data_IF_136951413699
#
_entry.id   IF_136951413699
#
_cell.length_a   1.000
_cell.length_b   1.000
_cell.length_c   1.000
_cell.angle_alpha   90.00
_cell.angle_beta   90.00
_cell.angle_gamma   90.00
#
_symmetry.space_group_name_H-M   'P 1'
#
loop_
_entity.id
_entity.type
_entity.pdbx_description
1 polymer ?
#
# COMPACT_ATOMS: atom_id res chain seq x y z
N UNK A 1 -1.59 12.33 9.04
CA UNK A 1 -1.23 10.50 9.36
C UNK A 1 -0.56 10.87 10.58
N UNK A 2 0.53 11.56 10.94
CA UNK A 2 1.26 11.85 12.00
C UNK A 2 0.31 12.33 13.48
N UNK A 3 -0.16 13.50 12.95
CA UNK A 3 -1.08 14.46 13.85
C UNK A 3 -2.25 13.24 14.07
N UNK A 4 -3.04 12.29 13.36
CA UNK A 4 -3.57 10.87 13.97
C UNK A 4 -3.60 10.29 15.07
N UNK A 5 -1.97 9.73 14.07
CA UNK A 5 -1.46 9.26 15.42
C UNK A 5 -1.26 9.39 16.80
N UNK A 6 -0.75 11.09 17.19
CA UNK A 6 -0.88 11.15 18.15
C UNK A 6 -1.96 11.50 19.14
N UNK A 7 -3.08 11.44 17.99
CA UNK A 7 -4.66 11.85 18.35
C UNK A 7 -4.82 10.29 19.39
N UNK A 8 -4.58 8.94 18.96
CA UNK A 8 -4.42 7.90 19.13
C UNK A 8 -3.74 7.85 20.53
N UNK A 9 -2.47 7.96 19.95
CA UNK A 9 -1.37 7.84 21.57
C UNK A 9 -1.98 8.81 22.87
N UNK A 10 -2.79 9.63 22.56
CA UNK A 10 -3.40 10.39 24.17
C UNK A 10 -4.22 10.14 24.15
N UNK A 11 -5.26 9.16 23.36
CA UNK A 11 -6.65 8.97 23.25
C UNK A 11 -6.97 8.19 25.12
N UNK A 12 -7.75 9.19 25.95
CA UNK A 12 -7.80 9.05 27.85
C UNK A 12 -9.58 7.83 27.42
N UNK A 13 -10.13 8.03 26.17
CA UNK A 13 -11.30 7.37 26.04
C UNK A 13 -11.76 6.58 24.71
N UNK A 14 -12.58 5.61 25.09
CA UNK A 14 -12.78 4.12 23.67
C UNK A 14 -13.80 5.46 22.77
N UNK A 15 -14.66 6.49 23.08
CA UNK A 15 -14.91 7.09 21.87
C UNK A 15 -13.69 7.29 21.09
N UNK A 16 -12.44 8.54 21.51
CA UNK A 16 -11.22 9.38 20.98
C UNK A 16 -10.50 8.10 20.22
N UNK A 17 -10.56 6.60 20.89
CA UNK A 17 -9.93 6.06 20.08
C UNK A 17 -10.80 5.48 18.70
N UNK A 18 -12.04 5.63 19.28
CA UNK A 18 -13.00 5.37 17.54
C UNK A 18 -12.98 6.06 16.65
N UNK A 19 -12.73 7.55 17.09
CA UNK A 19 -12.25 8.66 16.00
C UNK A 19 -11.48 8.97 15.96
N UNK A 20 -10.17 8.66 16.18
CA UNK A 20 -8.89 8.22 15.88
C UNK A 20 -8.83 7.33 14.55
N UNK A 21 -9.20 6.16 14.86
CA UNK A 21 -9.05 5.36 13.80
C UNK A 21 -9.66 5.39 12.53
N UNK A 22 -10.88 5.84 12.75
CA UNK A 22 -11.48 6.49 11.56
C UNK A 22 -10.76 7.53 11.03
N UNK A 23 -10.32 8.57 11.66
CA UNK A 23 -9.21 9.32 11.18
C UNK A 23 -8.38 8.74 10.81
N UNK A 24 -7.72 7.96 11.14
CA UNK A 24 -6.16 7.27 10.70
C UNK A 24 -6.56 6.47 9.26
N UNK A 25 -7.47 6.17 9.23
CA UNK A 25 -7.92 5.33 8.04
C UNK A 25 -8.24 5.65 6.79
N UNK A 26 -8.76 7.11 6.53
CA UNK A 26 -8.44 7.87 5.79
C UNK A 26 -6.71 7.64 5.13
N UNK A 27 -6.16 8.29 5.87
CA UNK A 27 -4.83 8.51 5.37
C UNK A 27 -3.76 6.83 4.83
N UNK A 28 -4.65 6.37 5.67
CA UNK A 28 -4.42 4.29 4.81
C UNK A 28 -4.63 4.17 3.62
N UNK A 29 -6.09 4.39 3.15
CA UNK A 29 -6.81 4.30 2.20
C UNK A 29 -5.61 4.99 1.03
N UNK A 30 -5.38 6.30 1.46
CA UNK A 30 -4.83 7.14 0.40
C UNK A 30 -3.07 6.60 0.33
N UNK A 31 -2.71 6.17 0.99
CA UNK A 31 -1.61 5.69 0.87
C UNK A 31 -1.44 4.16 -0.14
N UNK A 32 -2.77 3.86 0.15
CA UNK A 32 -2.20 2.06 -0.73
C UNK A 32 -2.82 2.48 -1.97
N UNK A 33 -3.76 3.68 -2.38
CA UNK A 33 -3.75 3.57 -3.84
C UNK A 33 -2.32 4.50 -4.22
N UNK A 34 -2.37 6.07 -3.64
CA UNK A 34 -1.01 6.25 -4.07
C UNK A 34 0.39 5.06 -4.58
N UNK A 35 0.95 4.52 -3.28
CA UNK A 35 2.02 3.86 -3.69
C UNK A 35 2.11 2.63 -4.94
N UNK A 36 0.67 2.10 -5.03
CA UNK A 36 0.20 1.41 -6.11
C UNK A 36 0.71 2.24 -7.54
N UNK A 37 -0.25 2.98 -7.56
CA UNK A 37 0.04 4.00 -8.69
C UNK A 37 0.99 4.42 -9.02
N UNK A 38 2.08 5.05 -8.15
CA UNK A 38 3.52 5.57 -8.42
C UNK A 38 4.29 4.48 -8.86
N UNK A 39 4.13 3.46 -8.22
CA UNK A 39 4.84 2.29 -8.33
C UNK A 39 4.40 1.81 -10.26
N UNK A 40 3.13 1.39 -10.19
CA UNK A 40 2.67 1.10 -12.03
C UNK A 40 3.41 2.27 -12.85
N UNK A 41 3.33 3.64 -12.42
CA UNK A 41 4.14 4.68 -13.20
C UNK A 41 5.48 4.83 -13.62
N UNK A 42 6.25 4.61 -12.75
CA UNK A 42 7.59 4.43 -12.49
C UNK A 42 8.16 3.41 -13.10
N UNK A 43 7.59 2.52 -12.68
CA UNK A 43 8.16 0.85 -13.12
C UNK A 43 8.01 0.74 -14.79
N UNK A 44 8.87 0.13 -15.95
CA UNK A 44 8.69 -0.82 -17.06
C UNK A 44 7.78 -1.61 -16.62
N UNK A 45 7.17 -1.69 -17.52
CA UNK A 45 6.01 -2.68 -17.90
C UNK A 45 6.29 -4.32 -17.61
N UNK A 46 7.32 -4.58 -17.69
CA UNK A 46 7.85 -5.68 -17.86
C UNK A 46 8.32 -5.87 -15.84
N UNK A 47 8.81 -4.81 -15.10
CA UNK A 47 8.95 -5.27 -13.97
C UNK A 47 7.19 -4.77 -12.99
N UNK A 48 6.63 -4.20 -13.94
CA UNK A 48 5.47 -3.51 -13.22
C UNK A 48 5.05 -4.55 -11.43
N UNK A 49 4.51 -6.21 -12.32
CA UNK A 49 4.08 -7.10 -11.62
C UNK A 49 4.99 -7.21 -10.10
N UNK A 50 5.90 -7.53 -10.47
CA UNK A 50 7.47 -7.55 -9.59
C UNK A 50 7.13 -6.72 -8.24
N UNK A 51 7.52 -5.38 -8.77
CA UNK A 51 7.33 -4.28 -7.49
C UNK A 51 5.85 -3.86 -7.27
N UNK A 52 4.69 -4.26 -7.63
CA UNK A 52 3.08 -4.01 -7.37
C UNK A 52 2.82 -5.41 -6.42
N UNK A 53 3.73 -6.42 -6.35
CA UNK A 53 3.59 -7.36 -5.18
C UNK A 53 4.70 -7.03 -4.02
N UNK A 54 5.53 -6.44 -4.05
CA UNK A 54 6.80 -5.65 -3.29
C UNK A 54 5.94 -4.67 -2.44
N UNK A 55 5.05 -3.98 -3.02
CA UNK A 55 4.18 -2.97 -2.21
C UNK A 55 3.24 -3.94 -1.53
N UNK A 56 2.94 -5.14 -1.99
CA UNK A 56 2.32 -5.53 -0.74
C UNK A 56 3.06 -6.66 0.24
N UNK A 57 4.28 -7.30 0.14
CA UNK A 57 5.56 -7.50 0.70
C UNK A 57 5.64 -6.44 1.83
N UNK A 58 5.80 -5.56 1.69
CA UNK A 58 5.82 -4.34 2.84
C UNK A 58 4.77 -4.34 3.62
N UNK A 59 3.77 -4.40 3.08
CA UNK A 59 2.53 -4.42 4.26
C UNK A 59 2.78 -5.73 5.11
N UNK A 60 3.02 -6.90 4.54
CA UNK A 60 3.27 -8.22 5.16
C UNK A 60 4.50 -7.91 6.33
N UNK A 61 5.27 -7.65 6.12
CA UNK A 61 6.81 -7.49 6.56
C UNK A 61 5.90 -6.26 8.01
N UNK A 62 5.53 -5.68 7.67
CA UNK A 62 5.13 -4.60 8.63
C UNK A 62 4.14 -4.93 9.53
N UNK A 63 2.76 -5.64 9.52
CA UNK A 63 2.33 -6.76 9.93
C UNK A 63 3.22 -7.44 11.38
N UNK A 64 4.13 -8.08 10.44
CA UNK A 64 5.09 -8.63 10.99
C UNK A 64 5.62 -8.26 12.22
N UNK A 65 6.07 -7.14 12.12
CA UNK A 65 6.90 -6.32 13.07
C UNK A 65 6.04 -5.61 13.86
N UNK A 66 4.82 -5.38 13.75
CA UNK A 66 3.56 -4.95 14.36
C UNK A 66 3.35 -6.23 15.65
N UNK A 67 3.03 -7.64 15.00
CA UNK A 67 2.76 -8.76 15.63
C UNK A 67 3.93 -9.16 16.53
N UNK A 68 5.13 -8.73 16.20
CA UNK A 68 6.59 -8.88 16.85
C UNK A 68 6.76 -8.03 18.45
N UNK A 69 6.58 -6.70 18.08
CA UNK A 69 6.31 -5.54 19.31
C UNK A 69 5.48 -5.85 20.19
N UNK A 70 4.02 -6.31 19.82
CA UNK A 70 3.19 -6.99 20.23
C UNK A 70 3.28 -7.98 21.13
N UNK A 71 4.59 -8.80 20.67
CA UNK A 71 4.48 -10.23 21.56
C UNK A 71 5.56 -9.67 22.57
N UNK A 72 6.43 -8.87 22.32
CA UNK A 72 7.67 -8.43 22.99
C UNK A 72 6.39 -7.44 24.15
N UNK A 73 5.82 -6.64 24.02
CA UNK A 73 4.81 -6.03 25.50
C UNK A 73 3.77 -6.59 25.94
N UNK A 74 3.73 -8.00 25.66
CA UNK A 74 2.92 -9.01 26.54
C UNK A 74 3.35 -8.99 28.05
N UNK A 75 4.66 -9.00 28.25
CA UNK A 75 5.37 -8.73 30.04
C UNK A 75 4.74 -7.96 30.46
N UNK A 76 4.65 -6.37 29.97
CA UNK A 76 4.13 -5.45 30.95
C UNK A 76 2.93 -5.41 31.06
N UNK A 77 2.67 -5.58 32.45
CA UNK A 77 1.12 -4.99 33.12
C UNK A 77 1.31 -3.64 33.22
N UNK A 78 1.53 -2.81 32.85
CA UNK A 78 1.33 -1.54 33.25
C UNK A 78 0.24 -0.65 31.21
N UNK A 79 0.16 0.47 31.58
CA UNK A 79 -0.41 1.51 30.30
C UNK A 79 0.14 1.51 29.35
N UNK A 80 1.41 1.48 29.72
CA UNK A 80 2.53 1.40 28.18
C UNK A 80 2.30 0.28 27.53
N UNK A 81 1.87 -0.92 27.29
CA UNK A 81 1.69 -2.11 26.89
C UNK A 81 0.72 -1.69 25.63
N UNK A 82 -0.24 -0.76 25.73
CA UNK A 82 -1.03 -0.21 24.64
C UNK A 82 0.01 1.09 23.44
N UNK A 83 0.82 1.75 24.69
CA UNK A 83 1.15 2.95 23.86
C UNK A 83 2.13 2.81 22.73
N UNK A 84 3.45 1.59 23.65
CA UNK A 84 4.53 0.77 22.77
C UNK A 84 4.09 0.52 21.69
N UNK A 85 2.95 0.23 21.03
CA UNK A 85 2.91 -0.30 19.55
C UNK A 85 2.66 0.98 19.06
N UNK A 86 1.47 1.83 19.25
CA UNK A 86 1.18 3.38 18.67
C UNK A 86 2.69 4.03 18.86
N UNK A 87 3.72 4.86 19.60
CA UNK A 87 5.03 5.18 19.56
C UNK A 87 5.52 4.39 18.32
N UNK A 88 5.83 3.07 18.40
CA UNK A 88 6.58 2.52 16.68
C UNK A 88 5.69 3.24 15.84
N UNK A 89 4.36 3.17 15.38
CA UNK A 89 4.05 3.49 14.31
C UNK A 89 4.14 4.80 13.72
N UNK A 90 4.86 5.82 15.02
CA UNK A 90 5.25 7.16 14.96
C UNK A 90 6.40 7.16 14.62
N UNK A 91 7.36 6.21 14.58
CA UNK A 91 8.52 6.13 14.01
C UNK A 91 8.45 6.19 12.36
N UNK A 92 7.76 5.56 11.71
CA UNK A 92 7.68 4.67 10.17
C UNK A 92 7.16 6.50 9.35
N UNK A 93 6.81 7.30 9.71
CA UNK A 93 6.51 8.41 8.73
C UNK A 93 7.90 9.13 8.50
N UNK A 94 8.58 8.94 9.17
CA UNK A 94 10.64 10.02 9.60
C UNK A 94 10.64 9.35 8.35
N UNK A 95 11.71 7.77 8.00
CA UNK A 95 12.61 7.42 7.39
C UNK A 95 11.06 7.75 5.44
N UNK A 96 9.79 7.23 5.75
CA UNK A 96 9.22 7.61 4.57
C UNK A 96 9.13 9.23 4.13
N UNK A 97 9.41 9.42 4.94
CA UNK A 97 9.59 11.38 4.46
C UNK A 97 10.63 11.81 3.51
N UNK A 98 12.10 10.99 4.39
CA UNK A 98 13.46 11.05 3.70
C UNK A 98 13.73 10.57 2.62
N UNK A 99 13.00 9.14 2.30
CA UNK A 99 12.37 8.52 1.21
C UNK A 99 12.13 9.58 -0.25
N UNK A 100 10.87 10.09 0.31
CA UNK A 100 10.05 10.65 -0.51
C UNK A 100 10.53 11.85 -0.97
N UNK A 101 11.69 12.38 -0.15
CA UNK A 101 12.71 13.31 -0.49
C UNK A 101 13.65 13.35 -1.63
N UNK A 102 13.89 11.77 -1.69
CA UNK A 102 15.11 10.98 -2.29
C UNK A 102 14.69 10.72 -3.72
N UNK A 103 13.32 10.76 -3.65
CA UNK A 103 12.54 9.58 -4.79
C UNK A 103 12.33 10.67 -5.78
N UNK A 104 12.77 10.59 -7.00
CA UNK A 104 12.16 11.38 -8.18
C UNK A 104 10.56 11.54 -8.28
N UNK A 105 10.28 12.51 -8.51
CA UNK A 105 8.86 13.07 -8.97
C UNK A 105 8.05 11.87 -9.95
N UNK A 106 6.70 11.48 -10.48
CA UNK A 106 6.61 9.97 -11.38
C UNK A 106 6.48 11.25 -12.82
N UNK A 107 7.07 10.47 -13.54
CA UNK A 107 7.20 11.12 -15.10
C UNK A 107 5.94 11.34 -15.34
N UNK A 108 5.23 10.48 -15.55
CA UNK A 108 2.96 10.94 -15.76
C UNK A 108 2.84 11.97 -15.40
N UNK A 109 2.84 12.39 -13.94
CA UNK A 109 2.86 13.64 -13.38
C UNK A 109 3.35 14.83 -14.16
N UNK A 110 4.35 14.76 -14.29
CA UNK A 110 5.20 16.20 -15.50
C UNK A 110 4.87 16.06 -16.97
N UNK A 111 4.19 15.04 -17.56
CA UNK A 111 3.90 14.85 -18.76
C UNK A 111 2.07 15.43 -18.70
N UNK A 112 1.42 15.09 -17.51
CA UNK A 112 0.15 15.55 -17.38
C UNK A 112 -0.05 17.26 -17.01
N UNK A 113 0.84 17.66 -16.02
CA UNK A 113 1.44 18.97 -16.04
C UNK A 113 1.79 20.04 -16.93
N UNK A 114 2.34 19.59 -17.91
CA UNK A 114 2.95 19.80 -19.62
C UNK A 114 4.15 20.21 -19.42
N UNK A 115 5.05 19.77 -18.34
CA UNK A 115 6.17 19.85 -17.92
C UNK A 115 7.36 18.77 -18.83
N UNK A 116 7.41 18.90 -20.10
CA UNK A 116 7.98 17.98 -20.67
C UNK A 116 9.40 17.77 -20.41
N UNK A 117 10.17 19.10 -19.92
CA UNK A 117 11.79 19.19 -19.91
C UNK A 117 12.06 18.15 -18.54
N UNK A 118 11.29 18.36 -17.38
CA UNK A 118 11.06 17.52 -16.07
C UNK A 118 10.62 16.27 -16.04
N UNK A 119 9.81 16.29 -17.06
CA UNK A 119 9.10 14.24 -17.28
C UNK A 119 10.62 13.74 -17.87
N UNK A 120 11.25 14.46 -18.61
CA UNK A 120 13.02 13.85 -18.93
C UNK A 120 13.78 13.64 -18.62
N UNK A 121 14.07 14.45 -17.64
CA UNK A 121 15.21 14.12 -16.40
C UNK A 121 14.36 13.41 -15.35
N UNK A 122 13.18 13.11 -15.12
CA UNK A 122 13.07 12.39 -14.41
C UNK A 122 13.34 10.65 -14.92
N UNK A 123 12.66 10.64 -16.19
CA UNK A 123 12.82 9.60 -17.14
C UNK A 123 14.37 8.93 -16.84
N UNK A 124 15.34 9.70 -17.44
CA UNK A 124 16.89 9.68 -17.31
C UNK A 124 16.96 9.25 -16.25
N UNK A 125 16.74 9.89 -15.08
CA UNK A 125 17.15 9.22 -13.85
C UNK A 125 17.01 7.68 -13.12
N UNK A 126 15.61 7.42 -13.91
CA UNK A 126 14.75 6.34 -13.56
C UNK A 126 15.16 5.18 -14.96
N UNK A 127 15.90 5.48 -16.04
CA UNK A 127 16.66 4.99 -16.81
C UNK A 127 17.74 4.56 -16.55
N UNK A 128 18.51 2.90 -16.36
CA UNK A 128 19.57 2.45 -16.28
C UNK A 128 20.97 3.38 -17.02
N UNK A 129 21.83 3.40 -16.18
CA UNK A 129 22.56 4.32 -17.16
C UNK A 129 23.34 3.41 -18.34
N UNK A 130 23.02 3.23 -19.29
CA UNK A 130 23.93 2.29 -20.26
C UNK A 130 22.68 1.91 -21.53
N UNK A 131 21.61 2.03 -21.68
CA UNK A 131 20.66 2.03 -22.44
C UNK A 131 19.88 2.88 -23.41
N UNK A 132 20.07 2.44 -24.57
CA UNK A 132 19.76 3.17 -25.87
C UNK A 132 18.44 3.57 -26.19
N UNK A 133 17.69 3.84 -25.41
CA UNK A 133 16.41 4.28 -25.35
C UNK A 133 16.15 5.77 -25.78
N UNK A 134 15.99 6.44 -26.37
CA UNK A 134 15.57 7.69 -26.14
C UNK A 134 14.78 8.67 -25.43
N UNK A 135 15.05 8.88 -24.59
CA UNK A 135 14.38 9.44 -23.17
C UNK A 135 13.24 9.98 -24.15
N UNK A 136 13.44 10.93 -25.28
CA UNK A 136 12.68 11.68 -25.41
C UNK A 136 11.14 10.70 -26.41
N UNK A 137 12.15 9.89 -26.66
CA UNK A 137 10.49 8.96 -27.53
C UNK A 137 9.91 8.24 -26.69
N UNK A 138 10.37 7.71 -25.40
CA UNK A 138 9.83 7.07 -23.82
C UNK A 138 8.45 8.61 -23.28
N UNK A 139 8.85 9.35 -23.71
CA UNK A 139 8.37 11.09 -22.94
C UNK A 139 7.21 11.22 -24.26
N UNK A 140 7.63 11.24 -25.92
CA UNK A 140 6.78 11.32 -26.34
C UNK A 140 5.77 10.12 -26.66
N UNK A 141 5.70 9.18 -26.71
CA UNK A 141 5.25 8.05 -26.05
C UNK A 141 3.69 7.98 -25.31
N UNK A 142 4.36 8.52 -23.84
CA UNK A 142 3.85 8.95 -23.07
C UNK A 142 3.10 10.37 -22.98
N UNK A 143 3.43 11.02 -23.60
CA UNK A 143 2.82 12.48 -24.16
C UNK A 143 1.55 11.73 -25.41
N UNK A 144 1.71 11.24 -26.37
CA UNK A 144 0.40 10.30 -27.01
C UNK A 144 -0.62 9.87 -26.43
N UNK A 145 -0.50 8.64 -25.56
CA UNK A 145 -1.10 8.17 -24.86
C UNK A 145 -1.80 9.23 -23.70
N UNK A 146 -1.39 10.01 -23.51
CA UNK A 146 -1.96 10.82 -22.86
C UNK A 146 -3.25 11.78 -23.05
N UNK A 147 -2.78 12.18 -24.41
CA UNK A 147 -3.90 12.88 -25.21
C UNK A 147 -4.87 11.83 -25.90
N UNK A 148 -4.79 10.62 -26.10
CA UNK A 148 -5.87 9.46 -26.42
C UNK A 148 -7.01 9.20 -25.28
N UNK A 149 -5.73 9.09 -23.92
CA UNK A 149 -6.43 8.91 -22.89
C UNK A 149 -7.69 10.34 -22.64
N UNK A 150 -7.18 11.49 -22.61
CA UNK A 150 -7.70 12.51 -22.80
C UNK A 150 -8.70 12.63 -23.71
N UNK A 151 -8.57 12.51 -24.63
CA UNK A 151 -9.47 12.49 -25.90
C UNK A 151 -11.33 11.23 -25.31
N UNK A 152 -10.66 10.29 -25.02
CA UNK A 152 -11.26 8.78 -24.77
C UNK A 152 -12.32 9.12 -23.27
N UNK A 153 -11.56 10.72 -22.64
CA UNK A 153 -12.14 10.60 -20.83
C UNK A 153 -13.03 11.86 -20.89
N UNK A 154 -12.82 12.72 -21.88
CA UNK A 154 -13.57 13.65 -22.26
C UNK A 154 -15.18 13.63 -22.10
N UNK A 155 -15.66 14.00 -21.06
CA UNK A 155 -17.07 13.99 -20.33
C UNK A 155 -17.25 12.74 -19.89
N UNK A 156 -16.50 11.91 -19.30
CA UNK A 156 -16.62 10.49 -18.61
C UNK A 156 -16.58 11.02 -17.24
N UNK A 157 -18.09 10.95 -16.34
CA UNK A 157 -17.55 11.39 -15.08
C UNK A 157 -17.68 9.65 -14.43
N UNK A 158 -17.67 9.58 -12.98
CA UNK A 158 -17.75 8.21 -12.48
C UNK A 158 -18.45 7.27 -12.61
N UNK A 159 -20.29 7.86 -12.72
CA UNK A 159 -21.14 7.39 -13.16
C UNK A 159 -20.97 6.94 -14.04
N UNK A 160 -20.50 6.62 -15.53
CA UNK A 160 -20.26 6.43 -16.44
C UNK A 160 -19.20 5.09 -16.46
N UNK A 161 -18.76 4.59 -15.16
CA UNK A 161 -18.10 3.44 -15.07
C UNK A 161 -19.23 2.24 -14.87
N UNK A 162 -20.50 2.78 -14.30
CA UNK A 162 -21.59 1.99 -14.11
C UNK A 162 -22.52 2.07 -15.22
N UNK A 163 -21.88 2.57 -16.71
CA UNK A 163 -23.30 2.95 -17.94
C UNK A 163 -21.92 2.22 -19.22
N UNK A 164 -22.74 1.45 -19.51
CA UNK A 164 -22.27 0.28 -21.20
C UNK A 164 -21.77 -0.65 -20.36
N UNK A 165 -22.16 -2.00 -21.30
CA UNK A 165 -22.13 -2.95 -20.92
C UNK A 165 -20.44 -3.29 -20.92
N UNK A 166 -19.77 -2.78 -21.48
CA UNK A 166 -17.94 -2.90 -21.11
C UNK A 166 -17.89 -2.90 -20.07
N UNK A 167 -17.97 -1.24 -19.81
CA UNK A 167 -17.50 -0.81 -18.15
C UNK A 167 -17.91 -1.11 -17.05
N UNK A 168 -19.23 -1.22 -17.01
CA UNK A 168 -20.14 -2.21 -15.74
C UNK A 168 -19.57 -3.72 -16.11
N UNK A 169 -19.01 -4.70 -16.87
CA UNK A 169 -18.24 -5.71 -16.51
C UNK A 169 -16.95 -5.74 -15.88
N UNK A 170 -16.18 -4.72 -16.51
CA UNK A 170 -14.78 -4.30 -16.09
C UNK A 170 -14.44 -4.20 -14.20
N UNK A 171 -15.87 -3.16 -14.18
CA UNK A 171 -16.05 -2.41 -12.71
C UNK A 171 -16.21 -3.88 -11.85
N UNK A 172 -17.63 -4.26 -12.25
CA UNK A 172 -18.16 -5.61 -11.83
C UNK A 172 -16.32 -6.69 -11.07
N UNK A 173 -15.94 -6.85 -12.36
CA UNK A 173 -14.62 -7.72 -11.81
C UNK A 173 -14.21 -7.12 -11.03
N UNK A 174 -13.71 -5.97 -10.82
CA UNK A 174 -12.50 -5.34 -9.84
C UNK A 174 -12.85 -5.33 -8.74
N UNK A 175 -14.45 -5.06 -8.32
CA UNK A 175 -15.67 -4.79 -7.23
C UNK A 175 -15.15 -6.20 -6.51
N UNK A 176 -15.58 -7.70 -7.45
CA UNK A 176 -15.53 -9.04 -7.03
C UNK A 176 -14.35 -9.38 -6.73
N UNK A 177 -13.13 -8.62 -7.15
CA UNK A 177 -11.71 -9.17 -6.77
C UNK A 177 -11.88 -8.68 -5.50
N UNK A 178 -12.16 -7.24 -5.34
CA UNK A 178 -11.84 -6.56 -3.77
C UNK A 178 -12.34 -7.76 -3.12
N UNK A 179 -13.96 -7.48 -3.16
CA UNK A 179 -14.79 -8.29 -2.20
C UNK A 179 -14.06 -10.31 -2.15
N UNK A 180 -13.91 -10.64 -2.84
CA UNK A 180 -13.27 -12.04 -2.82
C UNK A 180 -12.26 -11.71 -1.89
N UNK A 181 -11.48 -11.08 -2.19
CA UNK A 181 -10.21 -10.84 -1.09
C UNK A 181 -10.35 -10.88 0.33
N UNK A 182 -11.41 -10.01 0.64
CA UNK A 182 -11.82 -9.47 1.64
C UNK A 182 -12.38 -10.52 2.57
N UNK A 183 -13.59 -11.60 1.88
CA UNK A 183 -14.35 -12.46 1.67
C UNK A 183 -13.15 -13.91 2.32
N UNK A 184 -12.04 -13.69 1.71
CA UNK A 184 -11.44 -14.93 2.11
C UNK A 184 -10.42 -14.93 3.18
N UNK A 185 -10.75 -13.50 4.10
CA UNK A 185 -10.66 -13.84 5.62
C UNK A 185 -9.18 -12.75 5.80
N UNK A 186 -9.01 -12.00 4.80
CA UNK A 186 -7.69 -11.05 4.92
C UNK A 186 -8.36 -9.95 6.92
N UNK A 187 -9.74 -9.80 6.94
CA UNK A 187 -10.11 -8.91 8.33
C UNK A 187 -9.97 -9.77 9.32
N UNK A 188 -9.88 -11.04 9.38
CA UNK A 188 -9.85 -12.37 10.22
C UNK A 188 -8.37 -12.29 10.61
N UNK A 189 -7.66 -12.51 9.82
CA UNK A 189 -5.77 -12.44 10.21
C UNK A 189 -5.53 -11.58 10.72
N UNK A 190 -6.45 -9.94 10.56
CA UNK A 190 -6.34 -8.68 11.63
C UNK A 190 -6.15 -8.96 13.30
N UNK A 191 -7.44 -9.94 13.34
CA UNK A 191 -8.08 -10.39 14.63
C UNK A 191 -7.70 -11.64 15.16
N UNK A 192 -6.37 -12.36 14.50
CA UNK A 192 -6.18 -13.76 14.94
C UNK A 192 -5.88 -13.87 16.05
N UNK A 193 -4.76 -13.28 16.59
CA UNK A 193 -4.48 -13.41 18.40
C UNK A 193 -5.94 -13.58 19.24
N UNK A 194 -6.59 -12.67 19.09
CA UNK A 194 -8.36 -12.62 19.55
C UNK A 194 -8.97 -13.70 19.71
N UNK A 195 -8.87 -14.46 18.36
CA UNK A 195 -9.54 -15.87 17.90
C UNK A 195 -8.98 -16.77 18.49
N UNK A 196 -7.15 -17.05 18.30
CA UNK A 196 -6.35 -17.99 19.01
C UNK A 196 -6.68 -17.99 20.66
N UNK A 197 -6.92 -16.90 21.52
CA UNK A 197 -7.27 -16.50 22.59
C UNK A 197 -8.66 -17.42 23.18
N UNK A 198 -9.16 -16.87 22.20
CA UNK A 198 -10.98 -17.37 22.67
C UNK A 198 -10.88 -19.26 22.28
N UNK A 199 -10.09 -19.81 21.45
CA UNK A 199 -9.54 -21.04 21.29
C UNK A 199 -9.38 -22.02 22.23
N UNK A 200 -8.51 -21.22 23.63
CA UNK A 200 -8.03 -21.60 24.72
C UNK A 200 -7.09 -21.88 25.04
N UNK A 201 -6.19 -21.45 23.72
CA UNK A 201 -4.83 -20.47 23.66
C UNK A 201 -3.82 -20.01 24.61
N UNK A 202 -3.29 -20.38 25.19
CA UNK A 202 -2.27 -19.46 26.47
C UNK A 202 -1.80 -18.32 25.56
N UNK A 203 -1.79 -17.08 26.07
CA UNK A 203 -1.81 -15.54 25.39
C UNK A 203 -0.31 -16.06 24.44
N UNK A 204 0.61 -15.88 25.17
CA UNK A 204 1.91 -16.49 24.25
C UNK A 204 2.02 -17.40 23.70
N UNK A 205 1.37 -18.19 22.81
CA UNK A 205 1.13 -19.12 22.32
C UNK A 205 0.06 -18.76 21.24
N UNK A 206 -0.77 -17.76 21.32
CA UNK A 206 -1.69 -16.74 20.83
C UNK A 206 -0.55 -16.29 19.49
N UNK A 207 0.19 -15.55 20.19
CA UNK A 207 0.79 -14.50 19.70
C UNK A 207 2.29 -14.97 18.47
N UNK A 208 2.47 -15.85 19.15
CA UNK A 208 3.57 -17.14 18.51
C UNK A 208 2.43 -18.15 17.40
N UNK A 209 1.63 -18.46 17.17
CA UNK A 209 1.01 -18.68 16.09
C UNK A 209 0.54 -17.21 15.01
N UNK A 210 0.43 -15.96 15.63
CA UNK A 210 0.00 -15.41 14.51
C UNK A 210 1.39 -14.43 14.12
N UNK A 211 2.35 -14.62 14.40
CA UNK A 211 3.53 -14.39 13.95
C UNK A 211 4.21 -15.64 13.33
N UNK A 212 3.79 -16.65 13.17
CA UNK A 212 4.18 -17.68 12.35
C UNK A 212 2.98 -17.54 11.08
N UNK A 213 1.56 -17.19 11.12
CA UNK A 213 1.14 -16.89 10.49
C UNK A 213 0.97 -15.96 9.58
N UNK A 214 2.07 -14.40 9.73
CA UNK A 214 2.43 -13.94 8.94
C UNK A 214 3.56 -14.12 8.29
N UNK A 215 4.64 -15.01 9.00
CA UNK A 215 5.86 -15.08 8.49
C UNK A 215 5.40 -15.93 6.82
N UNK A 216 4.37 -16.92 7.19
CA UNK A 216 4.06 -17.98 5.97
C UNK A 216 3.40 -16.92 5.00
N UNK A 217 3.00 -16.07 5.49
CA UNK A 217 2.55 -15.27 4.26
C UNK A 217 3.36 -14.46 3.70
N UNK A 218 4.77 -13.86 4.03
CA UNK A 218 5.62 -13.30 3.76
C UNK A 218 6.59 -14.63 3.05
N UNK A 219 6.31 -15.46 3.28
CA UNK A 219 7.26 -16.86 2.11
C UNK A 219 5.83 -17.05 0.81
N UNK A 220 4.90 -16.87 1.52
CA UNK A 220 3.95 -16.93 0.15
C UNK A 220 3.94 -15.80 -0.85
N UNK A 221 4.00 -15.13 -0.01
CA UNK A 221 4.48 -13.64 -1.49
C UNK A 221 5.77 -13.71 -2.07
N UNK A 222 6.98 -14.23 -1.34
CA UNK A 222 8.64 -14.69 -1.90
C UNK A 222 8.31 -15.60 -3.11
N UNK A 223 6.96 -16.61 -2.85
CA UNK A 223 7.47 -17.48 -3.13
C UNK A 223 6.04 -17.63 -4.79
N UNK A 224 5.43 -16.55 -4.88
CA UNK A 224 4.35 -16.16 -5.79
C UNK A 224 5.46 -14.93 -6.90
N UNK A 225 5.86 -14.66 -6.80
CA UNK A 225 6.74 -13.78 -7.36
C UNK A 225 7.97 -14.48 -9.08
N UNK A 226 8.37 -15.74 -8.39
CA UNK A 226 8.73 -16.67 -10.05
C UNK A 226 7.42 -17.28 -10.71
N UNK A 227 6.62 -17.57 -9.70
CA UNK A 227 4.99 -17.98 -11.09
C UNK A 227 4.23 -16.45 -11.86
N UNK A 228 4.53 -15.33 -10.94
CA UNK A 228 4.34 -13.91 -11.96
C UNK A 228 5.39 -13.74 -12.91
N UNK A 229 6.29 -14.21 -12.93
CA UNK A 229 7.53 -14.24 -13.93
C UNK A 229 6.66 -14.67 -15.09
N UNK A 230 6.09 -15.62 -15.54
CA UNK A 230 6.12 -16.77 -15.75
C UNK A 230 4.23 -16.40 -17.16
#
# INVERSE_FOLDING_TARGET
>A
MTAFIFIQFFSVSLSMLLVGEILCGLPWGVFQTLTTTYTAEVCPIHLRCYLTSYVNLCWVIGQLIASGVLRGTIGMNSKWSYKIPFAVQLIWPIPILIAVLLAPESPWWYVRKGRVEEAKRSVERLQSKGTTVNADETVAMMIHTDQVERKISEGTGHLHCFRGRVNLRRTEIACLTWICQTICGSSFMGNSTYFYEKAGLADSSAFDMTIAQFALGFTGTVLSWPLMAR
#
